data_IF_059389783046
#
_entry.id   IF_059389783046
#
_cell.length_a   1.000
_cell.length_b   1.000
_cell.length_c   1.000
_cell.angle_alpha   90.00
_cell.angle_beta   90.00
_cell.angle_gamma   90.00
#
_symmetry.space_group_name_H-M   'P 1'
#
loop_
_entity.id
_entity.type
_entity.pdbx_description
1 polymer ?
#
# COMPACT_ATOMS: atom_id res chain seq x y z
N UNK A 1 35.82 -22.71 4.02
CA UNK A 1 35.12 -21.60 4.22
C UNK A 1 33.81 -21.61 4.05
N UNK A 2 32.97 -21.20 4.75
CA UNK A 2 31.42 -21.76 4.89
C UNK A 2 30.72 -20.56 5.51
N UNK A 3 31.01 -19.24 4.41
CA UNK A 3 30.40 -18.01 4.91
C UNK A 3 29.76 -17.11 3.19
N UNK A 4 29.20 -18.03 2.91
CA UNK A 4 28.02 -16.99 1.68
C UNK A 4 27.27 -17.48 1.15
N UNK A 5 26.76 -18.51 1.80
CA UNK A 5 24.82 -18.77 1.52
C UNK A 5 24.13 -18.58 2.75
N UNK A 6 22.61 -17.57 1.69
CA UNK A 6 21.92 -17.06 2.75
C UNK A 6 22.25 -15.74 2.64
N UNK A 7 21.68 -15.25 1.15
CA UNK A 7 20.90 -13.50 1.15
C UNK A 7 20.77 -13.00 -0.16
N UNK A 8 20.33 -14.24 -1.42
CA UNK A 8 20.27 -14.03 -2.51
C UNK A 8 18.59 -14.55 -3.26
N UNK A 9 17.84 -15.42 -2.14
CA UNK A 9 16.69 -16.15 -2.84
C UNK A 9 15.53 -15.77 -2.08
N UNK A 10 15.52 -14.34 -2.70
CA UNK A 10 13.97 -13.81 -2.64
C UNK A 10 13.57 -12.84 -3.85
N UNK A 11 13.95 -12.19 -4.60
CA UNK A 11 14.31 -12.30 -5.61
C UNK A 11 12.81 -12.35 -6.57
N UNK A 12 11.55 -12.26 -5.77
CA UNK A 12 10.32 -12.29 -6.33
C UNK A 12 10.51 -10.72 -7.43
N UNK A 13 10.64 -10.70 -8.82
CA UNK A 13 10.38 -9.29 -9.28
C UNK A 13 9.52 -8.53 -8.53
N UNK A 14 9.99 -7.76 -7.78
CA UNK A 14 9.30 -6.47 -7.53
C UNK A 14 8.89 -5.59 -8.42
N UNK A 15 7.70 -5.70 -8.78
CA UNK A 15 7.64 -4.91 -9.55
C UNK A 15 7.33 -3.43 -9.18
N UNK A 16 8.41 -2.63 -9.57
CA UNK A 16 8.71 -1.06 -8.56
C UNK A 16 7.67 -0.11 -9.27
N UNK A 17 6.73 -0.32 -9.81
CA UNK A 17 5.19 0.31 -9.72
C UNK A 17 4.28 -0.56 -9.10
N UNK A 18 4.10 -1.45 -8.36
CA UNK A 18 3.38 -2.76 -7.45
C UNK A 18 2.53 -1.35 -6.02
N UNK A 19 1.53 -1.38 -5.67
CA UNK A 19 1.06 -0.32 -4.93
C UNK A 19 1.99 -0.80 -3.23
N UNK A 20 2.62 -1.95 -2.92
CA UNK A 20 3.39 -1.85 -1.86
C UNK A 20 4.18 -1.51 -2.32
N UNK A 21 5.37 -1.34 -3.27
CA UNK A 21 6.37 -0.26 -3.17
C UNK A 21 6.14 1.15 -3.06
N UNK A 22 5.13 1.59 -3.59
CA UNK A 22 4.69 2.87 -3.03
C UNK A 22 4.23 3.17 -2.35
N UNK A 23 3.38 2.05 -1.37
CA UNK A 23 3.08 2.29 0.15
C UNK A 23 4.04 1.83 1.18
N UNK A 24 5.27 1.64 0.59
CA UNK A 24 6.51 1.27 1.79
C UNK A 24 7.14 2.43 1.76
N UNK A 25 7.52 3.04 0.47
CA UNK A 25 8.27 4.48 -0.07
C UNK A 25 7.62 5.81 0.78
N UNK A 26 5.82 5.84 0.57
CA UNK A 26 4.95 6.78 1.23
C UNK A 26 5.12 6.54 2.87
N UNK A 27 5.84 5.58 3.34
CA UNK A 27 6.14 5.33 4.76
C UNK A 27 6.89 5.51 5.34
N UNK A 28 7.95 5.62 4.27
CA UNK A 28 9.83 6.35 4.39
C UNK A 28 9.74 7.65 4.59
N UNK A 29 9.21 8.26 3.75
CA UNK A 29 8.71 9.69 4.13
C UNK A 29 8.44 10.34 5.04
N UNK A 30 7.70 10.09 5.98
CA UNK A 30 6.92 9.74 6.85
C UNK A 30 7.72 10.14 8.28
N UNK A 31 8.97 11.15 8.43
CA UNK A 31 9.76 10.95 9.54
C UNK A 31 9.28 11.49 10.63
N UNK A 32 8.54 12.30 10.87
CA UNK A 32 7.85 12.47 12.09
C UNK A 32 6.34 11.89 12.59
N UNK A 33 6.08 11.04 12.15
CA UNK A 33 4.88 10.20 13.07
C UNK A 33 5.52 9.23 13.92
N UNK A 34 4.51 9.07 15.09
CA UNK A 34 4.80 8.20 16.29
C UNK A 34 4.65 6.95 16.05
N UNK A 35 5.68 6.27 16.48
CA UNK A 35 5.41 4.62 16.35
C UNK A 35 4.20 3.78 16.77
N UNK A 36 2.89 4.47 17.02
CA UNK A 36 1.72 4.09 17.20
C UNK A 36 1.03 4.19 15.37
N UNK A 37 1.45 5.33 15.31
CA UNK A 37 0.81 5.80 14.09
C UNK A 37 1.33 4.87 12.25
N UNK A 38 2.66 5.11 12.65
CA UNK A 38 3.45 3.72 11.85
C UNK A 38 2.61 2.68 12.31
N UNK A 39 2.62 1.89 13.19
CA UNK A 39 1.49 0.32 13.44
C UNK A 39 0.46 0.54 12.41
N UNK A 40 -0.22 1.45 13.15
CA UNK A 40 -1.46 1.86 12.56
C UNK A 40 -1.62 1.92 11.19
N UNK A 41 -0.68 2.07 10.44
CA UNK A 41 -0.45 2.75 8.84
C UNK A 41 -0.46 0.79 8.23
N UNK A 42 0.80 0.36 9.02
CA UNK A 42 1.51 -0.95 8.31
C UNK A 42 0.26 -1.76 8.84
N UNK A 43 -0.61 -1.93 9.89
CA UNK A 43 -1.69 -3.24 10.18
C UNK A 43 -2.57 -2.84 8.84
N UNK A 44 -3.30 -1.32 8.69
CA UNK A 44 -4.06 -1.50 7.89
C UNK A 44 -3.54 -2.09 6.23
N UNK A 45 -2.62 -1.77 6.06
CA UNK A 45 -2.15 -2.19 4.78
C UNK A 45 -2.31 -3.65 4.52
N UNK A 46 -1.33 -4.50 5.65
CA UNK A 46 -1.42 -5.91 5.72
C UNK A 46 -2.50 -6.85 5.87
N UNK A 47 -3.62 -5.90 6.86
CA UNK A 47 -4.93 -7.12 7.06
C UNK A 47 -5.76 -6.64 6.00
N UNK A 48 -6.09 -5.67 5.33
CA UNK A 48 -6.90 -5.19 4.45
C UNK A 48 -6.64 -4.79 2.82
N UNK A 49 -5.38 -4.20 2.72
CA UNK A 49 -5.22 -3.75 1.71
C UNK A 49 -4.26 -4.62 0.89
N UNK A 50 -3.18 -4.76 1.38
CA UNK A 50 -2.68 -5.71 0.59
C UNK A 50 -3.02 -7.19 0.10
N UNK A 51 -3.77 -7.94 0.63
CA UNK A 51 -4.53 -8.97 0.12
C UNK A 51 -5.31 -9.00 -0.66
N UNK A 52 -5.83 -7.98 -1.30
CA UNK A 52 -6.14 -7.57 -3.06
C UNK A 52 -5.03 -6.41 -3.83
N UNK A 53 -4.02 -5.57 -3.15
CA UNK A 53 -3.98 -5.04 -4.32
C UNK A 53 -2.15 -4.73 -4.09
N UNK A 54 -1.60 -5.87 -3.07
CA UNK A 54 0.01 -5.61 -3.24
C UNK A 54 0.51 -5.50 -3.87
N UNK A 55 0.17 -6.73 -4.88
CA UNK A 55 0.88 -6.86 -6.19
C UNK A 55 0.47 -6.26 -7.43
N UNK A 56 -0.56 -5.24 -7.37
CA UNK A 56 -1.30 -4.38 -8.30
C UNK A 56 0.00 -3.02 -8.90
N UNK A 57 -0.46 -3.41 -10.14
CA UNK A 57 0.91 -1.56 -10.59
C UNK A 57 -0.54 -1.06 -10.30
N UNK A 58 0.31 0.56 -9.89
CA UNK A 58 -0.26 1.32 -9.28
C UNK A 58 -1.57 2.17 -10.39
N UNK A 59 -0.89 1.98 -11.51
CA UNK A 59 -1.86 2.63 -12.43
C UNK A 59 -2.67 1.73 -12.99
N UNK A 60 -3.18 0.77 -12.86
CA UNK A 60 -4.28 -0.09 -13.18
C UNK A 60 -5.07 -0.17 -11.95
N UNK A 61 -5.11 0.16 -10.71
CA UNK A 61 -6.19 0.03 -9.85
C UNK A 61 -7.15 1.35 -10.46
N UNK A 62 -8.37 1.17 -10.63
CA UNK A 62 -9.33 1.53 -10.87
C UNK A 62 -10.28 2.36 -9.84
N UNK A 63 -10.89 3.42 -10.00
CA UNK A 63 -11.89 4.01 -9.01
C UNK A 63 -12.86 2.98 -8.34
N UNK A 64 -12.70 2.20 -9.36
CA UNK A 64 -14.17 1.25 -9.16
C UNK A 64 -13.29 0.27 -8.24
N UNK A 65 -12.30 -0.06 -9.00
CA UNK A 65 -11.65 -1.46 -7.84
C UNK A 65 -11.94 -1.05 -6.49
N UNK A 66 -11.42 0.47 -6.54
CA UNK A 66 -11.27 1.19 -5.01
C UNK A 66 -12.41 0.91 -4.18
N UNK A 67 -13.55 1.64 -4.78
CA UNK A 67 -15.16 1.73 -4.33
C UNK A 67 -15.52 0.34 -4.34
N UNK A 68 -15.27 -0.55 -4.61
CA UNK A 68 -16.16 -1.84 -4.50
C UNK A 68 -14.98 -2.88 -3.60
N UNK A 69 -14.09 -2.44 -3.25
CA UNK A 69 -13.29 -2.57 -2.08
C UNK A 69 -13.51 -1.91 -0.90
N UNK A 70 -13.62 -0.76 -0.82
CA UNK A 70 -14.31 0.13 0.57
C UNK A 70 -15.63 -0.52 0.63
N UNK A 71 -16.78 -0.44 -0.29
CA UNK A 71 -17.40 -1.06 0.11
C UNK A 71 -17.80 -2.32 0.60
N UNK A 72 -16.78 -3.39 0.17
CA UNK A 72 -17.06 -4.38 0.84
C UNK A 72 -16.40 -4.63 2.29
N UNK A 73 -15.61 -3.37 2.80
CA UNK A 73 -15.62 -2.98 4.64
C UNK A 73 -16.44 -2.78 5.05
N UNK A 74 -16.44 -1.66 4.18
CA UNK A 74 -18.24 -1.31 5.10
C UNK A 74 -19.71 -2.18 5.26
N UNK A 75 -19.92 -3.18 4.43
CA UNK A 75 -20.89 -3.93 3.69
C UNK A 75 -20.23 -4.79 5.33
N UNK A 76 -19.37 -4.72 6.48
CA UNK A 76 -19.07 -5.85 7.23
C UNK A 76 -19.28 -4.95 8.32
N UNK A 77 -19.71 -3.65 8.50
CA UNK A 77 -19.82 -2.75 9.45
C UNK A 77 -18.56 -1.74 9.94
N UNK A 78 -17.72 -2.35 9.30
CA UNK A 78 -16.35 -1.21 9.68
C UNK A 78 -15.95 -0.51 9.15
N UNK A 79 -17.04 0.45 9.08
CA UNK A 79 -17.24 2.07 8.47
C UNK A 79 -15.72 2.74 8.47
N UNK A 80 -14.94 3.32 9.83
CA UNK A 80 -14.00 3.64 10.39
C UNK A 80 -12.88 3.02 9.56
N UNK A 81 -12.66 1.93 9.51
CA UNK A 81 -12.19 1.08 8.97
C UNK A 81 -11.82 1.34 7.83
N UNK A 82 -12.94 1.43 6.93
CA UNK A 82 -12.68 1.88 5.29
C UNK A 82 -12.49 3.15 5.45
N UNK A 83 -13.18 4.56 5.91
CA UNK A 83 -12.64 5.48 5.88
C UNK A 83 -11.11 6.09 5.60
N UNK A 84 -10.36 4.60 6.49
CA UNK A 84 -8.80 5.07 6.96
C UNK A 84 -8.24 4.15 6.02
N UNK A 85 -8.38 3.10 5.59
CA UNK A 85 -8.34 2.31 3.94
C UNK A 85 -8.25 3.33 3.03
N UNK A 86 -8.98 3.95 2.63
CA UNK A 86 -9.13 5.32 1.91
C UNK A 86 -8.10 6.09 1.74
N UNK A 87 -7.99 6.63 3.00
CA UNK A 87 -7.19 7.93 3.70
C UNK A 87 -5.53 7.22 3.16
N UNK A 88 -5.27 6.16 3.61
CA UNK A 88 -4.28 5.43 3.33
C UNK A 88 -3.95 5.29 2.07
N UNK A 89 -4.61 4.69 0.96
CA UNK A 89 -4.37 4.55 -0.42
C UNK A 89 -4.32 5.94 -1.14
N UNK A 90 -5.25 6.56 -0.73
CA UNK A 90 -4.55 8.33 -1.03
C UNK A 90 -3.67 8.47 -1.01
N UNK A 91 -3.27 8.68 0.55
CA UNK A 91 -1.05 9.07 0.48
C UNK A 91 -0.50 8.24 -0.72
N UNK A 92 -0.71 7.06 -0.30
CA UNK A 92 -0.11 6.39 -1.65
C UNK A 92 -0.05 6.73 -3.05
N UNK A 93 -1.40 6.95 -3.60
CA UNK A 93 -1.31 7.17 -5.17
C UNK A 93 -0.46 8.77 -5.00
N UNK A 94 -1.09 9.60 -4.09
CA UNK A 94 -0.47 11.05 -4.21
C UNK A 94 1.43 10.56 -4.15
N UNK A 95 2.12 10.15 -3.26
CA UNK A 95 3.22 9.85 -3.16
C UNK A 95 3.60 9.33 -4.42
N UNK A 96 2.81 8.05 -5.53
CA UNK A 96 3.04 8.17 -6.59
C UNK A 96 3.47 9.34 -7.83
N UNK A 97 2.27 9.97 -7.67
CA UNK A 97 2.14 10.72 -8.76
C UNK A 97 3.31 12.40 -8.39
N UNK A 98 3.79 12.46 -7.23
CA UNK A 98 4.61 13.15 -7.38
C UNK A 98 5.96 12.89 -7.32
N UNK A 99 6.32 11.25 -7.98
CA UNK A 99 7.44 10.47 -8.57
C UNK A 99 7.03 10.29 -9.96
N UNK A 100 6.20 10.84 -10.61
CA UNK A 100 5.73 10.24 -11.98
C UNK A 100 5.22 8.83 -12.27
N UNK A 101 5.13 7.80 -11.24
CA UNK A 101 4.67 6.67 -10.97
C UNK A 101 3.09 6.40 -11.30
N UNK A 102 2.13 7.31 -11.30
CA UNK A 102 1.19 7.34 -11.66
C UNK A 102 0.19 8.83 -12.16
N UNK A 103 -0.48 8.89 -12.93
CA UNK A 103 -1.05 9.88 -13.27
C UNK A 103 -2.42 10.82 -12.63
N UNK A 104 -2.90 9.88 -11.50
CA UNK A 104 -4.13 10.35 -10.66
C UNK A 104 -4.09 9.50 -9.30
N UNK A 105 -4.49 10.09 -8.59
CA UNK A 105 -5.44 9.20 -7.25
C UNK A 105 -7.27 9.05 -7.56
N UNK A 106 -6.74 7.87 -7.69
CA UNK A 106 -8.40 7.06 -8.14
C UNK A 106 -9.50 7.25 -7.27
#
# INVERSE_FOLDING_TARGET
DPQNHIQQESEKHLDKNSFKHWATACLATKTNLTQKTQYGFQSRLDNYIYPKFADCNINDISSKSILDFLKGIENKGLYETAKRCKGIMSQVFRHGIMNGACANDP
#
